data_IF_923735200833
#
_entry.id   IF_923735200833
#
_cell.length_a   1.000
_cell.length_b   1.000
_cell.length_c   1.000
_cell.angle_alpha   90.00
_cell.angle_beta   90.00
_cell.angle_gamma   90.00
#
_symmetry.space_group_name_H-M   'P 1'
#
loop_
_entity.id
_entity.type
_entity.pdbx_description
1 polymer ?
#
# COMPACT_ATOMS: atom_id res chain seq x y z
N UNK A 1 -7.91 -62.13 -51.98
CA UNK A 1 -7.24 -61.23 -51.61
C UNK A 1 -8.05 -59.97 -51.67
N UNK A 2 -8.77 -59.61 -50.30
CA UNK A 2 -9.08 -58.33 -50.18
C UNK A 2 -7.92 -57.75 -48.83
N UNK A 3 -7.76 -56.49 -49.42
CA UNK A 3 -7.09 -55.33 -48.59
C UNK A 3 -8.15 -54.58 -47.63
N UNK A 4 -7.77 -54.48 -46.38
CA UNK A 4 -8.34 -53.43 -45.95
C UNK A 4 -7.03 -52.58 -45.51
N UNK A 5 -7.81 -51.08 -45.50
CA UNK A 5 -7.02 -49.72 -45.32
C UNK A 5 -6.82 -49.75 -43.29
N UNK A 6 -6.08 -49.18 -43.53
CA UNK A 6 -5.51 -48.87 -41.97
C UNK A 6 -6.24 -47.34 -41.46
N UNK A 7 -7.02 -46.59 -40.68
CA UNK A 7 -7.28 -45.54 -40.57
C UNK A 7 -6.48 -44.88 -39.18
N UNK A 8 -5.78 -44.28 -39.22
CA UNK A 8 -5.04 -43.56 -38.68
C UNK A 8 -5.51 -42.50 -38.03
N UNK A 9 -6.46 -42.61 -36.84
CA UNK A 9 -6.61 -41.63 -35.91
C UNK A 9 -6.04 -40.87 -35.14
N UNK A 10 -5.66 -39.41 -35.24
CA UNK A 10 -5.50 -38.31 -34.60
C UNK A 10 -5.70 -37.87 -33.74
N UNK A 11 -5.15 -38.46 -32.78
CA UNK A 11 -5.70 -37.92 -31.22
C UNK A 11 -5.52 -36.36 -31.10
N UNK A 12 -5.85 -35.60 -31.54
CA UNK A 12 -5.82 -33.97 -31.13
C UNK A 12 -6.10 -33.75 -29.81
N UNK A 13 -5.33 -33.43 -28.74
CA UNK A 13 -4.67 -32.68 -27.38
C UNK A 13 -5.36 -31.43 -27.86
N UNK A 14 -6.71 -31.48 -27.22
CA UNK A 14 -7.65 -30.32 -26.88
C UNK A 14 -7.13 -30.00 -25.00
N UNK A 15 -5.93 -29.09 -25.55
CA UNK A 15 -5.36 -28.06 -24.65
C UNK A 15 -6.76 -27.65 -23.91
N UNK A 16 -7.34 -27.39 -23.55
CA UNK A 16 -8.56 -27.11 -22.40
C UNK A 16 -8.12 -25.94 -21.42
N UNK A 17 -7.87 -24.97 -22.32
CA UNK A 17 -7.81 -23.29 -21.83
C UNK A 17 -9.22 -23.33 -21.28
N UNK A 18 -9.26 -22.80 -20.07
CA UNK A 18 -9.93 -22.86 -19.11
C UNK A 18 -10.78 -21.37 -19.39
N UNK A 19 -11.86 -21.27 -19.59
CA UNK A 19 -12.34 -20.00 -19.82
C UNK A 19 -11.95 -19.10 -18.38
N UNK A 20 -11.43 -18.10 -18.96
CA UNK A 20 -11.15 -16.94 -17.41
C UNK A 20 -12.19 -16.47 -17.15
N UNK A 21 -12.12 -16.55 -15.61
CA UNK A 21 -14.10 -16.31 -15.21
C UNK A 21 -13.75 -14.82 -15.29
N UNK A 22 -14.93 -14.59 -16.07
CA UNK A 22 -15.50 -13.13 -16.84
C UNK A 22 -15.44 -12.02 -14.75
N UNK A 23 -14.38 -11.29 -14.42
CA UNK A 23 -14.38 -10.45 -13.66
C UNK A 23 -15.41 -10.30 -13.39
N UNK A 24 -15.92 -9.62 -12.12
CA UNK A 24 -16.83 -8.73 -11.96
C UNK A 24 -16.75 -7.75 -11.62
N UNK A 25 -17.70 -6.72 -12.55
CA UNK A 25 -17.45 -5.44 -12.43
C UNK A 25 -17.85 -4.86 -11.19
N UNK A 26 -17.38 -4.02 -10.71
CA UNK A 26 -17.78 -3.60 -9.22
C UNK A 26 -19.61 -2.73 -9.37
N UNK A 27 -20.04 -2.99 -7.75
CA UNK A 27 -20.92 -2.18 -7.87
C UNK A 27 -20.84 -1.24 -7.57
N UNK A 28 -20.85 -0.04 -7.67
CA UNK A 28 -21.00 1.26 -7.87
C UNK A 28 -21.63 2.38 -7.27
N UNK A 29 -23.04 1.88 -6.55
CA UNK A 29 -24.54 2.85 -6.23
C UNK A 29 -24.15 3.79 -5.89
N UNK A 30 -23.48 4.32 -5.53
CA UNK A 30 -23.10 5.68 -4.47
C UNK A 30 -21.89 6.58 -5.35
N UNK A 31 -22.79 8.26 -5.66
CA UNK A 31 -21.56 9.55 -6.09
C UNK A 31 -20.91 9.93 -5.53
N UNK A 32 -20.67 10.61 -5.65
CA UNK A 32 -19.43 11.74 -5.00
C UNK A 32 -20.23 12.59 -3.66
N UNK A 33 -20.01 13.05 -2.73
CA UNK A 33 -20.97 13.56 -1.87
C UNK A 33 -22.08 12.61 -1.16
N UNK A 34 -21.93 11.49 -0.97
CA UNK A 34 -22.54 10.78 -0.41
C UNK A 34 -22.30 10.30 0.92
N UNK A 35 -23.01 10.48 1.73
CA UNK A 35 -23.10 11.09 3.19
C UNK A 35 -22.74 9.19 3.53
N UNK A 36 -22.33 9.52 4.87
CA UNK A 36 -21.81 7.77 6.13
C UNK A 36 -23.26 7.08 5.92
N UNK A 37 -24.23 8.36 6.58
CA UNK A 37 -25.61 7.83 7.16
C UNK A 37 -26.08 6.69 5.67
N UNK A 38 -25.87 7.25 4.67
CA UNK A 38 -26.57 6.31 3.34
C UNK A 38 -25.43 5.20 3.07
N UNK A 39 -24.51 5.22 3.59
CA UNK A 39 -23.58 4.26 2.87
C UNK A 39 -23.20 3.21 4.06
N UNK A 40 -23.01 3.72 5.30
CA UNK A 40 -22.93 2.51 6.64
C UNK A 40 -23.72 2.73 7.23
N UNK A 41 -24.14 1.82 8.19
CA UNK A 41 -25.14 1.63 9.39
C UNK A 41 -24.73 2.24 10.81
N UNK A 42 -23.12 2.52 10.91
CA UNK A 42 -22.50 2.96 11.94
C UNK A 42 -21.87 3.81 11.52
N UNK A 43 -21.71 5.33 11.69
CA UNK A 43 -20.86 6.27 11.22
C UNK A 43 -21.01 7.44 12.65
N UNK A 44 -20.27 8.62 12.33
CA UNK A 44 -19.99 9.55 13.39
C UNK A 44 -19.63 9.34 14.87
N UNK A 45 -20.69 9.61 15.88
CA UNK A 45 -20.19 9.50 17.43
C UNK A 45 -20.28 8.03 17.92
N UNK A 46 -21.05 7.32 17.07
CA UNK A 46 -21.42 6.14 17.10
C UNK A 46 -19.35 4.96 17.01
N UNK A 47 -18.61 5.99 16.37
CA UNK A 47 -17.28 5.11 15.96
C UNK A 47 -16.18 6.30 17.94
N UNK A 48 -15.80 5.49 18.70
CA UNK A 48 -14.89 5.80 19.74
C UNK A 48 -13.86 5.62 19.03
N UNK A 49 -13.35 6.70 18.28
CA UNK A 49 -12.51 7.36 17.71
C UNK A 49 -12.28 8.48 17.67
N UNK A 50 -11.24 9.38 18.30
CA UNK A 50 -11.59 10.81 18.62
C UNK A 50 -10.29 11.02 17.85
N UNK A 51 -9.15 10.44 17.58
CA UNK A 51 -8.09 10.40 16.98
C UNK A 51 -7.52 9.45 16.04
N UNK A 52 -7.01 9.98 14.44
CA UNK A 52 -6.87 8.84 13.67
C UNK A 52 -5.60 9.17 13.09
N UNK A 53 -4.42 8.41 13.29
CA UNK A 53 -3.32 8.62 12.70
C UNK A 53 -3.40 7.52 11.24
N UNK A 54 -3.03 8.18 10.25
CA UNK A 54 -2.56 7.56 8.49
C UNK A 54 -0.69 7.65 8.26
N UNK A 55 -0.53 6.67 8.44
CA UNK A 55 1.09 6.66 8.22
C UNK A 55 1.42 5.69 6.95
N UNK A 56 1.58 6.26 6.02
CA UNK A 56 1.87 5.57 4.88
C UNK A 56 3.37 5.60 4.54
N UNK A 57 4.38 4.49 4.21
CA UNK A 57 5.41 4.27 3.94
C UNK A 57 5.60 3.88 2.25
N UNK A 58 6.64 3.32 2.17
CA UNK A 58 6.87 3.22 0.38
C UNK A 58 6.75 1.89 -0.11
N UNK A 59 6.66 1.65 -1.18
CA UNK A 59 7.19 0.80 -2.37
C UNK A 59 6.96 -0.68 -1.88
N UNK A 60 6.33 -0.79 -1.21
CA UNK A 60 6.73 -3.09 -1.13
C UNK A 60 5.31 -3.57 -1.03
N UNK A 61 5.44 -4.37 -1.58
CA UNK A 61 3.89 -5.22 -1.81
C UNK A 61 3.95 -6.18 -0.47
N UNK A 62 2.75 -6.87 -0.55
CA UNK A 62 2.25 -7.16 0.41
C UNK A 62 3.21 -9.15 0.61
N UNK A 63 3.25 -9.63 -0.45
CA UNK A 63 4.05 -11.01 -0.61
C UNK A 63 5.22 -10.78 -0.26
N UNK A 64 6.09 -9.64 -0.26
CA UNK A 64 7.72 -9.31 0.05
C UNK A 64 8.21 -9.08 1.30
N UNK A 65 7.21 -8.55 2.13
CA UNK A 65 6.89 -8.36 3.31
C UNK A 65 6.40 -9.42 4.15
N UNK A 66 4.80 -9.69 4.10
CA UNK A 66 4.45 -10.77 4.46
C UNK A 66 3.69 -11.85 4.40
N UNK A 67 4.78 -12.24 3.45
CA UNK A 67 4.24 -13.43 2.08
C UNK A 67 4.48 -14.55 3.02
N UNK A 68 5.78 -14.56 3.91
CA UNK A 68 5.49 -15.65 5.36
C UNK A 68 4.48 -15.46 6.53
N UNK A 69 3.83 -14.43 6.70
CA UNK A 69 2.96 -14.11 7.85
C UNK A 69 2.24 -15.09 7.97
N UNK A 70 1.63 -16.17 7.23
CA UNK A 70 0.48 -17.49 7.46
C UNK A 70 1.35 -18.92 8.62
N UNK A 71 2.18 -18.68 8.10
CA UNK A 71 3.63 -19.50 8.74
C UNK A 71 3.99 -19.21 10.37
N UNK A 72 4.27 -17.57 10.90
CA UNK A 72 4.85 -16.84 11.44
C UNK A 72 4.15 -15.99 12.38
N UNK A 73 3.01 -16.11 12.38
CA UNK A 73 2.05 -15.73 13.43
C UNK A 73 0.60 -15.21 12.93
N UNK A 74 0.40 -15.32 11.78
CA UNK A 74 -0.64 -14.92 11.32
C UNK A 74 -1.77 -16.10 10.69
N UNK A 75 -2.08 -16.92 10.96
CA UNK A 75 -2.34 -18.34 10.46
C UNK A 75 -3.92 -18.10 9.57
N UNK A 76 -4.22 -16.91 9.53
CA UNK A 76 -5.26 -16.65 8.56
C UNK A 76 -5.21 -16.17 7.01
N UNK A 77 -4.11 -15.57 7.20
CA UNK A 77 -3.49 -14.57 6.21
C UNK A 77 -3.30 -16.13 5.12
N UNK A 78 -3.78 -15.68 3.78
CA UNK A 78 -3.76 -16.64 2.41
C UNK A 78 -2.13 -16.28 1.71
N UNK A 79 -1.44 -17.43 1.88
CA UNK A 79 -0.32 -17.23 1.55
C UNK A 79 0.26 -17.19 0.20
N UNK A 80 0.70 -16.92 -0.47
CA UNK A 80 1.35 -17.15 -1.99
C UNK A 80 1.52 -18.82 -1.51
N UNK A 81 1.55 -19.48 -3.20
CA UNK A 81 2.30 -21.11 -3.22
C UNK A 81 3.97 -20.82 -3.23
N UNK A 82 4.25 -22.04 -2.46
CA UNK A 82 5.61 -22.21 -2.66
C UNK A 82 6.38 -21.98 -3.41
N UNK A 83 5.60 -22.89 -4.74
CA UNK A 83 6.41 -23.13 -6.11
C UNK A 83 6.15 -21.85 -6.72
N UNK A 84 6.11 -20.36 -6.25
CA UNK A 84 5.26 -19.53 -6.69
C UNK A 84 6.52 -18.66 -7.54
N UNK A 85 6.83 -18.59 -9.00
CA UNK A 85 7.71 -18.19 -10.19
C UNK A 85 7.60 -17.31 -10.77
N UNK A 86 8.21 -16.56 -11.32
CA UNK A 86 7.83 -15.54 -12.55
C UNK A 86 8.80 -16.15 -14.15
N UNK A 87 8.68 -15.95 -14.95
CA UNK A 87 9.75 -15.84 -16.20
C UNK A 87 10.97 -15.79 -16.25
N UNK A 88 12.37 -16.67 -16.48
CA UNK A 88 13.49 -15.72 -16.58
C UNK A 88 13.51 -15.02 -17.69
N UNK A 89 13.67 -14.09 -17.90
CA UNK A 89 13.81 -13.05 -19.07
C UNK A 89 14.82 -13.66 -19.96
N UNK A 90 16.40 -14.02 -18.98
CA UNK A 90 17.27 -14.64 -20.01
C UNK A 90 17.19 -15.60 -20.28
N UNK A 91 16.41 -16.55 -19.82
CA UNK A 91 16.44 -18.14 -20.54
C UNK A 91 15.05 -18.63 -20.57
N UNK A 92 13.98 -17.78 -21.07
CA UNK A 92 12.36 -18.14 -21.63
C UNK A 92 12.33 -19.32 -21.77
N UNK A 93 13.27 -20.28 -22.48
CA UNK A 93 13.00 -21.67 -22.05
C UNK A 93 13.47 -22.53 -20.92
N UNK A 94 14.34 -21.94 -20.22
CA UNK A 94 14.56 -22.47 -19.30
C UNK A 94 13.91 -22.70 -17.45
N UNK A 95 14.01 -22.74 -16.21
CA UNK A 95 13.25 -23.01 -15.54
C UNK A 95 13.38 -21.01 -14.76
N UNK A 96 11.90 -21.59 -14.45
CA UNK A 96 11.30 -19.75 -13.98
C UNK A 96 12.06 -19.74 -12.45
N UNK A 97 12.15 -18.38 -12.24
CA UNK A 97 12.81 -17.47 -11.34
C UNK A 97 11.78 -17.78 -9.86
N UNK A 98 12.14 -18.83 -9.21
CA UNK A 98 11.26 -19.10 -7.76
C UNK A 98 11.42 -17.49 -6.78
N UNK A 99 10.19 -17.59 -5.36
CA UNK A 99 10.82 -16.40 -4.74
C UNK A 99 11.70 -17.08 -3.97
N UNK A 100 12.30 -16.29 -3.21
CA UNK A 100 13.73 -16.71 -2.34
C UNK A 100 13.62 -16.13 -1.33
N UNK A 101 13.91 -15.97 0.32
CA UNK A 101 14.11 -15.29 0.95
C UNK A 101 15.80 -13.97 1.14
N UNK A 102 15.34 -13.22 0.77
CA UNK A 102 16.54 -11.74 1.18
C UNK A 102 17.29 -11.53 2.16
N UNK A 103 18.29 -11.48 2.52
CA UNK A 103 18.95 -11.67 3.42
C UNK A 103 19.77 -9.79 3.26
N UNK A 104 19.97 -9.27 2.33
CA UNK A 104 20.19 -8.07 2.46
C UNK A 104 19.20 -7.01 2.52
N UNK A 105 18.79 -5.69 3.85
CA UNK A 105 18.07 -5.29 3.98
C UNK A 105 17.81 -3.49 3.09
N UNK A 106 18.81 -3.55 1.70
CA UNK A 106 19.02 -2.59 0.78
C UNK A 106 18.74 -3.70 -0.58
N UNK A 107 18.35 -2.39 -1.51
CA UNK A 107 18.22 -2.53 -3.32
C UNK A 107 19.58 -2.21 -3.58
N UNK A 108 20.21 -2.68 -5.26
CA UNK A 108 20.81 -2.00 -5.44
C UNK A 108 20.66 -1.04 -6.63
N UNK A 109 19.55 -0.74 -6.92
CA UNK A 109 18.52 0.13 -7.33
C UNK A 109 17.10 0.29 -7.17
N UNK A 110 16.54 1.02 -7.90
CA UNK A 110 15.26 1.16 -7.67
C UNK A 110 14.67 0.05 -8.92
N UNK A 111 13.16 -0.49 -8.35
CA UNK A 111 12.45 -1.26 -9.33
C UNK A 111 11.63 -0.66 -10.35
N UNK A 112 10.81 -0.80 -11.40
CA UNK A 112 10.01 -0.09 -12.12
C UNK A 112 8.75 -0.63 -11.39
N UNK A 113 7.51 0.51 -11.09
CA UNK A 113 6.78 0.96 -10.41
C UNK A 113 6.16 1.79 -11.22
N UNK A 114 6.36 2.35 -12.35
CA UNK A 114 5.47 2.88 -13.06
C UNK A 114 4.41 2.99 -13.56
N UNK A 115 3.65 3.21 -14.19
CA UNK A 115 2.30 3.34 -14.62
C UNK A 115 2.42 1.98 -15.86
N UNK A 116 3.62 2.21 -16.61
CA UNK A 116 3.83 0.94 -17.84
C UNK A 116 4.36 0.09 -17.22
N UNK A 117 5.38 -0.43 -16.11
CA UNK A 117 5.68 -0.68 -15.55
C UNK A 117 4.96 -1.58 -14.25
N UNK A 118 3.97 -1.31 -13.97
CA UNK A 118 2.36 -2.15 -12.91
C UNK A 118 1.83 -2.53 -13.97
N UNK A 119 1.04 -1.75 -14.93
CA UNK A 119 0.39 -2.74 -16.43
C UNK A 119 1.32 -3.74 -16.79
N UNK A 120 2.66 -4.02 -16.96
CA UNK A 120 2.97 -5.43 -17.81
C UNK A 120 3.30 -6.23 -16.87
N UNK A 121 3.46 -5.50 -15.53
CA UNK A 121 3.87 -6.83 -13.96
C UNK A 121 2.29 -7.72 -13.87
N UNK A 122 1.23 -6.41 -13.88
CA UNK A 122 0.21 -7.35 -14.02
C UNK A 122 -0.70 -8.23 -14.73
N UNK A 123 -0.03 -7.96 -16.26
CA UNK A 123 0.12 -8.84 -17.51
C UNK A 123 -1.47 -9.62 -17.33
N UNK A 124 -2.36 -8.71 -17.44
CA UNK A 124 -4.00 -9.08 -17.52
C UNK A 124 -4.32 -9.80 -16.62
N UNK A 125 -3.83 -9.95 -15.24
CA UNK A 125 -3.94 -10.85 -14.22
C UNK A 125 -3.45 -12.28 -14.36
N UNK A 126 -2.36 -12.34 -15.09
CA UNK A 126 -1.01 -13.24 -14.94
C UNK A 126 -0.05 -13.45 -13.44
N UNK A 127 0.44 -12.08 -13.44
CA UNK A 127 1.16 -11.58 -12.54
C UNK A 127 2.31 -12.30 -12.27
N UNK A 128 3.02 -12.34 -13.54
CA UNK A 128 4.06 -12.96 -14.02
C UNK A 128 4.65 -11.96 -15.44
N UNK A 129 5.04 -10.62 -15.02
CA UNK A 129 5.96 -9.78 -15.92
C UNK A 129 6.59 -9.08 -15.08
N UNK A 130 6.83 -9.41 -13.78
CA UNK A 130 7.80 -8.62 -12.91
C UNK A 130 9.24 -8.57 -12.69
N UNK A 131 9.90 -9.85 -13.28
CA UNK A 131 11.31 -10.32 -13.73
C UNK A 131 11.42 -9.72 -14.85
N UNK A 132 10.47 -9.87 -15.70
CA UNK A 132 10.65 -9.36 -17.14
C UNK A 132 10.86 -7.65 -17.59
N UNK A 133 10.25 -6.95 -16.44
CA UNK A 133 10.27 -5.24 -16.14
C UNK A 133 11.06 -5.13 -15.43
N UNK A 134 11.98 -6.01 -14.36
CA UNK A 134 12.87 -5.37 -13.90
C UNK A 134 14.32 -5.61 -13.77
N UNK A 135 14.28 -5.84 -15.18
CA UNK A 135 15.68 -6.01 -15.53
C UNK A 135 17.02 -4.83 -15.92
N UNK A 136 18.20 -5.38 -14.56
CA UNK A 136 18.68 -4.34 -14.63
C UNK A 136 20.20 -4.54 -14.96
N UNK A 137 21.33 -3.59 -15.26
CA UNK A 137 22.81 -4.59 -15.57
C UNK A 137 23.44 -5.26 -14.53
N UNK A 138 23.16 -5.09 -12.81
CA UNK A 138 23.21 -5.82 -12.00
C UNK A 138 22.52 -6.96 -11.52
N UNK A 139 21.19 -6.63 -12.10
CA UNK A 139 20.46 -8.17 -12.25
C UNK A 139 19.89 -8.15 -13.24
N UNK A 140 20.63 -8.98 -13.95
CA UNK A 140 20.01 -9.40 -16.22
C UNK A 140 18.49 -10.50 -15.84
N UNK A 141 18.08 -10.78 -14.77
CA UNK A 141 17.11 -11.74 -14.89
C UNK A 141 15.84 -11.14 -13.73
N UNK A 142 16.38 -9.79 -13.38
CA UNK A 142 15.00 -9.05 -12.60
C UNK A 142 14.59 -9.87 -11.50
N UNK A 143 15.33 -10.98 -11.06
CA UNK A 143 15.02 -11.47 -9.67
C UNK A 143 14.72 -11.17 -8.28
N UNK A 144 15.56 -10.03 -8.13
CA UNK A 144 15.45 -9.00 -7.27
C UNK A 144 13.47 -8.97 -6.69
N UNK A 145 12.91 -9.11 -7.84
CA UNK A 145 11.66 -8.84 -7.72
C UNK A 145 10.86 -10.01 -6.59
N UNK A 146 11.53 -10.97 -6.56
CA UNK A 146 10.53 -12.14 -6.35
C UNK A 146 11.35 -12.47 -4.91
N UNK A 147 12.10 -11.60 -4.48
CA UNK A 147 12.59 -11.87 -3.28
C UNK A 147 11.81 -11.48 -1.91
N UNK A 148 11.81 -12.08 -1.04
CA UNK A 148 10.76 -12.02 0.04
C UNK A 148 11.78 -11.83 1.81
N UNK A 149 10.81 -11.19 2.78
CA UNK A 149 11.44 -11.20 4.03
C UNK A 149 10.68 -11.60 4.88
N UNK A 150 11.01 -11.97 6.20
CA UNK A 150 10.26 -12.67 7.36
C UNK A 150 10.33 -12.08 8.46
N UNK A 151 10.17 -12.71 9.78
CA UNK A 151 9.95 -11.93 10.85
C UNK A 151 11.71 -12.33 11.32
N UNK A 152 12.31 -12.51 11.13
CA UNK A 152 13.79 -12.75 11.31
C UNK A 152 14.50 -11.29 10.72
N UNK A 153 14.08 -10.77 9.83
CA UNK A 153 14.32 -9.69 8.91
C UNK A 153 13.59 -8.11 9.55
N UNK A 154 11.99 -8.40 9.45
CA UNK A 154 11.58 -7.27 10.48
C UNK A 154 10.59 -7.78 12.25
N UNK A 155 11.10 -8.15 12.55
CA UNK A 155 10.30 -8.57 13.74
C UNK A 155 9.47 -7.57 14.29
N UNK A 156 9.58 -6.24 14.42
CA UNK A 156 8.68 -5.93 14.86
C UNK A 156 7.35 -5.74 14.18
N UNK A 157 7.49 -5.65 12.82
CA UNK A 157 5.95 -5.69 12.13
C UNK A 157 5.33 -7.15 11.75
N UNK A 158 5.94 -7.93 12.24
CA UNK A 158 5.60 -9.39 12.14
C UNK A 158 4.36 -9.53 13.63
N UNK A 159 5.20 -9.18 14.14
CA UNK A 159 4.81 -8.81 15.78
C UNK A 159 3.43 -8.20 15.81
N UNK A 160 3.54 -7.18 15.37
CA UNK A 160 2.45 -5.80 14.81
C UNK A 160 1.44 -6.58 13.84
N UNK A 161 1.38 -6.98 12.92
CA UNK A 161 0.53 -7.48 11.84
C UNK A 161 0.10 -8.78 12.55
N UNK A 162 0.38 -9.71 12.98
CA UNK A 162 0.18 -10.48 13.86
C UNK A 162 -0.90 -10.26 15.73
N UNK A 163 -0.54 -9.38 16.07
CA UNK A 163 -1.37 -8.66 17.22
C UNK A 163 -2.60 -8.36 17.08
N UNK A 164 -2.76 -7.07 15.51
CA UNK A 164 -3.24 -6.35 15.41
C UNK A 164 -4.15 -6.89 14.21
N UNK A 165 -5.43 -5.91 13.70
CA UNK A 165 -6.32 -6.26 12.61
C UNK A 165 -5.83 -6.05 11.24
N UNK A 166 -5.35 -6.73 10.39
CA UNK A 166 -4.81 -7.16 9.21
C UNK A 166 -5.79 -7.44 7.70
N UNK A 167 -6.00 -6.73 6.78
CA UNK A 167 -6.03 -7.49 5.74
C UNK A 167 -5.32 -8.40 4.40
N UNK A 168 -5.21 -9.52 3.93
CA UNK A 168 -4.53 -10.09 2.70
C UNK A 168 -5.55 -9.83 1.51
N UNK A 169 -5.85 -8.41 1.84
CA UNK A 169 -6.55 -8.14 0.52
C UNK A 169 -6.65 -6.65 0.18
N UNK A 170 -5.90 -5.90 0.84
CA UNK A 170 -5.47 -4.56 0.62
C UNK A 170 -4.51 -4.28 -0.37
N UNK A 171 -5.14 -3.44 -1.13
CA UNK A 171 -4.48 -3.08 -2.87
C UNK A 171 -4.12 -1.60 -2.89
N UNK A 172 -3.02 -1.27 -3.42
CA UNK A 172 -3.02 0.18 -3.67
C UNK A 172 -4.17 0.56 -4.63
N UNK A 173 -4.24 2.11 -4.96
CA UNK A 173 -5.64 2.46 -5.29
C UNK A 173 -5.40 2.11 -7.26
N UNK A 174 -4.09 1.87 -7.61
CA UNK A 174 -4.40 2.41 -9.18
C UNK A 174 -3.06 1.72 -9.95
N UNK A 175 -2.94 0.71 -10.94
CA UNK A 175 -1.72 0.41 -11.40
C UNK A 175 -0.70 1.25 -11.68
N UNK A 176 -0.02 2.25 -10.71
CA UNK A 176 0.77 3.06 -11.00
C UNK A 176 1.81 3.59 -9.95
N UNK A 177 2.59 4.53 -9.81
CA UNK A 177 3.48 4.67 -8.88
C UNK A 177 2.93 5.52 -7.58
N UNK A 178 4.03 6.15 -6.79
CA UNK A 178 3.96 6.65 -5.73
C UNK A 178 2.78 7.77 -5.76
N UNK A 179 2.81 9.13 -6.59
CA UNK A 179 1.74 10.27 -6.35
C UNK A 179 0.66 10.08 -6.38
N UNK A 180 0.13 9.34 -7.64
CA UNK A 180 -1.15 8.62 -7.66
C UNK A 180 -1.70 8.01 -6.72
N UNK A 181 -0.98 6.92 -5.98
CA UNK A 181 -1.85 6.04 -4.80
C UNK A 181 -2.03 7.22 -3.98
N UNK A 182 -0.90 7.88 -3.45
CA UNK A 182 -0.99 9.22 -2.19
C UNK A 182 -2.57 10.11 -2.82
N UNK A 183 -2.61 10.58 -3.86
CA UNK A 183 -3.45 11.53 -4.09
C UNK A 183 -4.74 10.79 -3.88
N UNK A 184 -5.34 9.39 -4.40
CA UNK A 184 -5.99 8.32 -3.77
C UNK A 184 -6.32 8.79 -2.80
N UNK A 185 -5.21 8.63 -1.69
CA UNK A 185 -5.58 8.44 -0.24
C UNK A 185 -6.14 9.73 0.10
N UNK A 186 -5.77 10.84 -0.19
CA UNK A 186 -5.69 12.31 0.15
C UNK A 186 -7.31 12.87 -0.70
N UNK A 187 -7.64 12.34 -1.88
CA UNK A 187 -8.44 13.50 -2.68
C UNK A 187 -9.40 12.03 -3.21
N UNK A 188 -9.27 10.88 -3.00
CA UNK A 188 -10.11 9.58 -3.74
C UNK A 188 -9.66 9.42 -5.11
N UNK A 189 -8.87 10.24 -5.76
CA UNK A 189 -8.49 9.97 -7.26
C UNK A 189 -7.38 10.77 -7.46
N UNK A 190 -6.51 10.43 -8.77
CA UNK A 190 -5.21 11.09 -9.11
C UNK A 190 -5.31 12.12 -9.86
N UNK A 191 -6.38 12.30 -10.64
CA UNK A 191 -7.25 13.99 -11.36
C UNK A 191 -6.22 13.67 -12.84
N UNK A 192 -6.69 12.46 -13.32
CA UNK A 192 -5.76 11.87 -14.38
C UNK A 192 -4.00 11.43 -14.33
N UNK A 193 -3.72 11.78 -13.54
CA UNK A 193 -2.62 12.00 -13.34
C UNK A 193 -1.56 10.29 -12.87
N UNK A 194 -1.16 9.85 -13.91
CA UNK A 194 -0.49 8.63 -13.63
C UNK A 194 0.85 8.36 -13.33
N UNK A 195 1.57 9.58 -12.99
CA UNK A 195 2.99 9.89 -12.74
C UNK A 195 3.20 10.83 -11.70
N UNK A 196 4.48 10.54 -10.94
CA UNK A 196 4.71 11.88 -9.96
C UNK A 196 5.29 13.10 -10.69
N UNK A 197 3.90 13.44 -11.06
CA UNK A 197 4.11 14.90 -11.32
C UNK A 197 3.76 15.69 -10.58
N UNK A 198 5.45 16.51 -10.43
CA UNK A 198 5.41 17.64 -9.35
C UNK A 198 4.84 19.28 -9.88
N UNK A 199 3.87 19.85 -9.33
CA UNK A 199 3.74 21.24 -9.52
C UNK A 199 4.67 22.15 -9.49
N UNK A 200 4.87 22.74 -10.49
CA UNK A 200 5.62 23.45 -11.26
C UNK A 200 6.05 24.62 -10.91
N UNK A 201 4.75 25.25 -10.30
CA UNK A 201 4.29 26.22 -10.47
C UNK A 201 3.64 27.59 -11.17
N UNK A 202 3.79 26.46 -12.07
CA UNK A 202 2.36 26.67 -13.42
C UNK A 202 0.89 26.97 -12.70
N UNK A 203 0.45 27.79 -12.92
CA UNK A 203 -1.20 27.55 -12.34
C UNK A 203 -1.90 26.86 -12.69
N UNK A 204 -1.43 26.01 -13.80
CA UNK A 204 -2.14 24.95 -14.64
C UNK A 204 -2.01 23.39 -13.96
N UNK A 205 -0.32 23.25 -13.03
CA UNK A 205 0.00 22.01 -12.59
C UNK A 205 0.15 22.66 -10.57
N UNK A 206 -0.58 23.54 -10.69
CA UNK A 206 -0.60 23.89 -8.87
C UNK A 206 -2.26 22.98 -8.67
N UNK A 207 -2.35 21.64 -7.63
CA UNK A 207 -2.75 20.96 -7.55
C UNK A 207 -4.13 21.59 -6.32
N UNK A 208 -4.94 22.38 -6.95
CA UNK A 208 -5.78 23.40 -6.21
C UNK A 208 -7.37 22.52 -5.61
N UNK A 209 -7.27 20.74 -6.47
CA UNK A 209 -8.58 20.28 -5.97
C UNK A 209 -9.02 19.94 -4.64
N UNK A 210 -10.20 19.65 -4.33
CA UNK A 210 -10.13 19.49 -2.85
C UNK A 210 -9.81 18.23 -2.64
N UNK A 211 -9.13 18.18 -1.36
CA UNK A 211 -8.89 16.92 -0.71
C UNK A 211 -9.53 16.69 0.46
N UNK A 212 -9.70 15.58 1.44
CA UNK A 212 -9.86 15.57 3.08
C UNK A 212 -9.68 16.88 3.73
N UNK A 213 -8.46 17.48 3.86
CA UNK A 213 -8.15 18.43 4.27
C UNK A 213 -9.34 19.61 4.18
N UNK A 214 -9.67 19.70 3.38
CA UNK A 214 -10.55 20.55 3.02
C UNK A 214 -11.81 20.35 2.99
N UNK A 215 -11.84 19.15 3.23
CA UNK A 215 -13.68 18.38 4.12
C UNK A 215 -13.44 18.80 6.15
N UNK A 216 -12.46 18.12 6.41
CA UNK A 216 -11.80 18.47 7.77
C UNK A 216 -12.37 20.04 8.16
N UNK A 217 -11.43 20.48 7.57
CA UNK A 217 -11.37 22.00 7.97
C UNK A 217 -12.88 22.76 7.43
N UNK A 218 -13.68 22.11 6.77
CA UNK A 218 -15.00 22.72 6.40
C UNK A 218 -16.19 22.74 7.64
N UNK A 219 -15.75 21.56 8.44
CA UNK A 219 -16.73 20.50 9.40
C UNK A 219 -15.76 20.81 10.66
N UNK A 220 -14.57 21.72 10.81
CA UNK A 220 -14.74 22.33 11.98
C UNK A 220 -13.90 20.93 12.83
N UNK A 221 -13.34 19.87 11.43
CA UNK A 221 -12.26 19.03 12.62
C UNK A 221 -11.10 19.09 12.64
N UNK A 222 -10.15 18.76 13.77
CA UNK A 222 -8.80 19.23 13.67
C UNK A 222 -7.98 18.04 13.04
N UNK A 223 -6.98 19.18 12.27
CA UNK A 223 -6.07 17.81 11.43
C UNK A 223 -4.49 18.72 11.82
N UNK A 224 -3.53 17.55 11.18
CA UNK A 224 -1.81 18.54 11.45
C UNK A 224 -1.28 17.30 10.28
N UNK A 225 -1.02 17.09 9.74
CA UNK A 225 0.33 16.90 8.95
C UNK A 225 1.61 16.92 9.69
N UNK A 226 2.18 15.73 9.58
CA UNK A 226 3.38 15.36 10.74
C UNK A 226 4.58 15.10 9.37
N UNK A 227 5.70 15.63 9.27
CA UNK A 227 6.72 15.38 8.21
C UNK A 227 8.06 15.27 8.37
N UNK A 228 8.88 14.46 8.55
CA UNK A 228 10.39 14.59 8.64
C UNK A 228 11.45 15.15 7.68
N UNK A 229 10.99 15.01 6.24
CA UNK A 229 11.52 15.73 5.41
C UNK A 229 10.69 17.05 5.00
N UNK A 230 9.49 16.89 3.90
CA UNK A 230 8.54 17.64 3.32
C UNK A 230 6.80 16.85 3.72
N UNK A 231 6.28 17.83 3.66
CA UNK A 231 4.86 17.11 3.61
C UNK A 231 4.34 16.69 2.54
N UNK A 232 4.23 15.38 1.92
CA UNK A 232 3.70 15.23 0.68
C UNK A 232 2.29 16.20 0.29
N UNK A 233 1.16 16.11 1.25
CA UNK A 233 0.53 16.94 0.87
C UNK A 233 0.45 18.61 0.58
N UNK A 234 1.47 18.81 0.67
CA UNK A 234 2.35 20.45 0.23
C UNK A 234 2.18 20.60 -1.33
N UNK A 235 1.62 19.21 -1.87
CA UNK A 235 1.75 19.34 -3.63
C UNK A 235 -0.02 19.81 -3.65
N UNK A 236 -0.43 20.08 -2.83
CA UNK A 236 -1.76 20.31 -2.89
C UNK A 236 -1.59 21.86 -2.81
N UNK A 237 -2.70 22.69 -3.06
CA UNK A 237 -2.22 24.42 -3.19
C UNK A 237 -3.30 24.58 -1.96
N UNK A 238 -4.24 23.80 -1.53
CA UNK A 238 -4.83 24.18 -0.28
C UNK A 238 -4.07 24.38 1.19
N UNK A 239 -3.40 22.66 1.05
CA UNK A 239 -2.61 22.76 2.38
C UNK A 239 -1.21 23.50 1.96
N UNK A 240 -0.35 23.70 1.60
CA UNK A 240 0.74 24.94 1.18
C UNK A 240 0.33 25.84 1.26
N UNK A 241 -0.69 26.48 1.47
CA UNK A 241 -1.07 28.01 1.62
C UNK A 241 -2.13 27.98 2.87
N UNK A 242 -2.41 27.04 4.11
CA UNK A 242 -3.16 27.42 4.46
C UNK A 242 -2.94 27.92 6.08
N UNK A 243 -3.46 29.13 6.55
CA UNK A 243 -3.25 29.45 7.24
C UNK A 243 -4.14 29.74 8.55
N UNK A 244 -3.75 29.13 9.92
CA UNK A 244 -2.15 28.90 10.34
C UNK A 244 -1.48 27.82 9.42
N UNK A 245 -0.47 27.51 9.32
CA UNK A 245 0.02 26.45 8.50
C UNK A 245 0.06 25.39 9.28
N UNK A 246 -0.69 24.13 9.03
CA UNK A 246 -1.12 22.79 9.29
C UNK A 246 0.06 21.71 9.04
N UNK A 247 1.13 21.96 8.61
CA UNK A 247 2.42 21.12 8.28
C UNK A 247 3.33 21.30 9.56
N UNK A 248 3.60 20.45 10.18
CA UNK A 248 4.67 20.11 11.02
C UNK A 248 5.84 19.42 11.38
N UNK A 249 7.07 19.93 11.86
CA UNK A 249 8.22 18.75 11.59
C UNK A 249 7.33 17.37 12.70
N UNK A 250 8.05 16.12 12.37
CA UNK A 250 7.65 15.13 13.17
C UNK A 250 8.01 14.93 14.24
N UNK A 251 8.93 15.40 15.10
CA UNK A 251 9.11 15.84 16.42
C UNK A 251 7.88 16.06 17.03
N UNK A 252 7.58 17.16 16.93
CA UNK A 252 5.93 17.67 17.23
C UNK A 252 4.85 16.63 17.59
N UNK A 253 4.40 15.37 16.50
CA UNK A 253 4.06 14.08 16.58
C UNK A 253 4.19 13.95 17.97
N UNK A 254 5.56 13.47 18.48
CA UNK A 254 6.19 12.87 19.37
C UNK A 254 5.22 14.05 20.48
N UNK A 255 5.71 15.02 20.44
CA UNK A 255 5.25 15.90 21.05
C UNK A 255 3.65 16.48 21.56
N UNK A 256 3.32 16.20 20.85
CA UNK A 256 1.45 16.34 20.76
C UNK A 256 0.90 14.71 21.20
N UNK A 257 1.53 13.85 21.23
CA UNK A 257 1.46 11.97 21.29
C UNK A 257 1.33 12.44 23.21
N UNK A 258 2.73 12.96 23.23
CA UNK A 258 2.99 12.51 25.02
C UNK A 258 2.19 13.55 25.67
N UNK A 259 1.76 15.06 24.83
CA UNK A 259 0.95 15.71 25.95
C UNK A 259 -0.63 15.56 25.87
N UNK A 260 -0.89 14.48 25.01
CA UNK A 260 -2.47 14.43 24.81
C UNK A 260 -3.24 15.59 23.91
N UNK A 261 -2.59 16.19 23.07
CA UNK A 261 -2.42 17.32 22.38
C UNK A 261 -2.73 16.57 20.60
N UNK A 262 -2.92 15.49 20.17
CA UNK A 262 -2.86 15.46 18.88
C UNK A 262 -3.98 15.84 18.57
N UNK A 263 -4.68 16.42 16.85
CA UNK A 263 -5.76 16.50 16.64
C UNK A 263 -6.61 15.09 16.38
N UNK A 264 -7.36 15.63 15.80
CA UNK A 264 -8.50 14.14 15.20
C UNK A 264 -7.94 13.59 13.80
N UNK A 265 -7.60 14.21 13.30
CA UNK A 265 -6.60 13.63 11.98
C UNK A 265 -5.25 14.19 11.87
N UNK A 266 -4.54 12.94 11.95
CA UNK A 266 -2.76 13.20 11.63
C UNK A 266 -2.73 12.42 11.03
N UNK A 267 -1.74 12.85 10.10
CA UNK A 267 -1.21 12.40 8.54
C UNK A 267 0.56 12.29 9.05
N UNK A 268 1.35 11.61 8.80
CA UNK A 268 2.47 11.10 9.23
C UNK A 268 3.27 10.87 7.72
N UNK A 269 4.33 12.08 7.34
CA UNK A 269 5.04 11.58 6.68
C UNK A 269 6.62 11.84 6.89
N UNK A 270 7.11 9.86 6.47
CA UNK A 270 8.46 9.39 6.35
C UNK A 270 9.57 10.72 5.41
N UNK A 271 10.52 10.69 6.08
CA UNK A 271 11.38 11.18 4.12
C UNK A 271 11.58 10.24 3.43
N UNK A 272 11.28 10.67 2.78
CA UNK A 272 11.16 10.26 1.10
C UNK A 272 11.71 11.68 0.63
N UNK A 273 12.20 11.01 -0.85
CA UNK A 273 12.87 11.76 -1.65
C UNK A 273 14.22 12.41 -1.67
N UNK A 274 15.25 11.50 -0.59
CA UNK A 274 16.23 12.13 -0.09
C UNK A 274 17.38 11.20 -0.69
N UNK A 275 18.45 10.95 -0.39
CA UNK A 275 19.60 9.84 -0.69
C UNK A 275 19.10 8.56 -0.03
N UNK A 276 19.13 7.45 -0.60
CA UNK A 276 19.21 6.28 0.31
C UNK A 276 19.83 5.74 1.65
N UNK A 277 20.73 7.14 2.37
CA UNK A 277 21.35 6.95 3.53
C UNK A 277 20.98 7.35 4.20
N UNK A 278 19.16 8.28 4.24
CA UNK A 278 18.63 8.83 5.45
C UNK A 278 17.46 8.69 5.29
N UNK A 279 16.93 7.88 4.12
CA UNK A 279 15.24 7.56 3.76
C UNK A 279 14.54 6.60 5.02
N UNK A 280 13.51 6.76 5.55
CA UNK A 280 13.06 5.92 6.05
C UNK A 280 12.06 5.45 6.05
N UNK A 281 11.40 5.75 5.14
CA UNK A 281 9.87 5.64 4.02
C UNK A 281 10.30 3.77 3.25
N UNK A 282 11.30 3.40 3.70
CA UNK A 282 11.82 2.10 2.83
C UNK A 282 11.51 1.85 1.47
N UNK A 283 11.31 2.81 0.77
CA UNK A 283 11.98 3.06 -0.87
C UNK A 283 13.37 2.64 -0.58
N UNK A 284 12.97 1.54 -2.17
CA UNK A 284 14.36 1.29 -2.63
C UNK A 284 14.95 2.03 -3.30
N UNK A 285 16.56 2.37 -3.23
CA UNK A 285 17.50 1.05 -2.28
C UNK A 285 17.45 1.26 -0.82
N UNK A 286 16.83 1.67 -0.11
CA UNK A 286 16.70 2.54 1.38
C UNK A 286 17.01 0.94 1.83
N UNK A 287 17.54 1.13 2.94
CA UNK A 287 17.12 0.27 4.49
C UNK A 287 16.24 0.26 5.25
N UNK A 288 15.48 -1.41 4.72
CA UNK A 288 14.01 -1.49 4.89
C UNK A 288 13.81 -1.28 6.65
N UNK A 289 15.01 -1.82 7.46
CA UNK A 289 15.04 -1.67 8.98
C UNK A 289 14.76 -0.40 9.69
N UNK A 290 15.43 0.81 8.92
CA UNK A 290 15.30 2.33 9.10
C UNK A 290 13.93 2.40 9.28
N UNK A 291 13.15 2.29 8.00
CA UNK A 291 11.70 2.35 7.75
C UNK A 291 11.36 1.92 8.79
N UNK A 292 11.32 -0.06 9.48
CA UNK A 292 10.66 -0.34 10.71
C UNK A 292 11.13 0.58 11.86
N UNK A 293 12.10 0.96 12.37
CA UNK A 293 12.37 1.70 13.25
C UNK A 293 11.46 3.07 13.04
N UNK A 294 11.57 3.79 12.16
CA UNK A 294 11.01 4.87 12.13
C UNK A 294 9.39 4.67 13.01
N UNK A 295 8.71 3.46 11.72
CA UNK A 295 7.53 3.13 12.21
C UNK A 295 6.49 2.89 13.91
N UNK A 296 8.39 2.09 14.10
CA UNK A 296 8.13 1.60 15.83
C UNK A 296 8.30 2.85 16.73
N UNK A 297 8.94 3.75 16.50
CA UNK A 297 9.26 4.80 17.01
C UNK A 297 7.24 5.96 16.76
N UNK A 298 6.45 5.97 15.91
CA UNK A 298 5.37 6.80 15.96
C UNK A 298 4.33 5.47 16.78
N UNK A 299 4.27 4.84 16.55
CA UNK A 299 3.71 3.74 16.94
C UNK A 299 3.57 3.33 19.07
N UNK A 300 4.97 3.51 18.87
CA UNK A 300 5.33 3.32 20.61
C UNK A 300 5.06 4.80 21.17
N UNK A 301 5.22 6.01 20.33
CA UNK A 301 4.32 7.37 20.82
C UNK A 301 3.04 7.46 21.16
N UNK A 302 2.59 6.61 19.85
CA UNK A 302 0.91 6.89 20.35
C UNK A 302 0.33 5.97 21.62
N UNK A 303 1.46 4.71 21.33
CA UNK A 303 0.99 3.77 22.71
C UNK A 303 1.42 4.38 24.16
N UNK A 304 2.37 5.47 24.36
CA UNK A 304 2.33 6.07 25.43
C UNK A 304 1.22 7.47 25.45
N UNK A 305 0.85 7.79 24.55
CA UNK A 305 -0.20 8.66 24.66
C UNK A 305 -1.53 8.52 25.84
N UNK A 306 -1.67 10.02 26.28
CA UNK A 306 -2.55 9.98 27.08
C UNK A 306 -4.02 9.86 26.29
N UNK A 307 -4.20 10.04 25.19
CA UNK A 307 -5.05 9.56 23.96
C UNK A 307 -5.30 8.09 23.14
N UNK A 308 -4.41 7.53 24.12
CA UNK A 308 -4.23 5.96 23.06
C UNK A 308 -5.47 5.22 23.38
N UNK A 309 -6.19 5.61 24.06
CA UNK A 309 -8.03 5.37 24.45
C UNK A 309 -8.65 5.91 24.04
N UNK A 310 -8.83 6.27 22.64
CA UNK A 310 -9.62 6.43 21.95
C UNK A 310 -8.61 6.73 20.21
N UNK A 311 -7.99 6.35 19.76
CA UNK A 311 -6.99 6.57 19.15
C UNK A 311 -6.80 5.21 18.49
N UNK A 312 -7.05 5.37 16.68
CA UNK A 312 -6.57 4.31 15.93
C UNK A 312 -5.65 4.87 14.67
N UNK A 313 -4.79 3.87 14.60
CA UNK A 313 -3.51 4.51 13.75
C UNK A 313 -3.54 2.99 12.50
N UNK A 314 -3.48 3.56 11.35
CA UNK A 314 -4.26 2.81 9.88
C UNK A 314 -2.17 3.08 9.33
N UNK A 315 -1.44 1.85 9.38
CA UNK A 315 -0.14 1.57 8.49
C UNK A 315 -0.09 0.96 7.23
N UNK A 316 -0.16 1.81 6.44
CA UNK A 316 0.46 0.78 4.62
C UNK A 316 0.88 1.17 4.07
N UNK A 317 1.45 1.33 3.14
CA UNK A 317 2.51 1.21 1.49
C UNK A 317 1.62 1.83 0.98
N UNK A 318 2.09 2.91 0.08
CA UNK A 318 1.79 3.52 -0.74
C UNK A 318 1.54 2.77 -2.63
N UNK A 319 2.86 1.88 -2.86
CA UNK A 319 2.37 0.65 -4.01
C UNK A 319 3.44 -0.21 -3.46
N UNK A 320 3.64 -1.25 -4.58
CA UNK A 320 4.20 -2.33 -4.60
C UNK A 320 5.98 -2.39 -4.66
N UNK A 321 6.32 -1.03 -5.44
CA UNK A 321 7.56 -1.16 -5.58
C UNK A 321 8.43 -2.10 -6.44
N UNK A 322 7.59 -2.42 -7.64
CA UNK A 322 8.16 -3.35 -8.52
C UNK A 322 8.28 -4.59 -8.19
N UNK A 323 7.98 -4.86 -6.37
CA UNK A 323 8.14 -6.56 -5.93
C UNK A 323 6.93 -7.39 -6.44
N UNK A 324 6.69 -8.44 -6.83
CA UNK A 324 6.12 -9.42 -6.75
C UNK A 324 5.08 -10.10 -5.58
N UNK A 325 3.72 -10.06 -6.02
CA UNK A 325 2.71 -10.58 -5.21
C UNK A 325 1.95 -11.35 -6.10
N UNK A 326 1.14 -12.17 -5.66
CA UNK A 326 0.64 -13.46 -5.95
C UNK A 326 -1.18 -12.90 -6.14
N UNK A 327 -1.45 -11.99 -5.68
CA UNK A 327 -3.03 -11.79 -5.87
C UNK A 327 -3.15 -10.88 -7.17
N UNK A 328 -3.68 -11.12 -8.09
CA UNK A 328 -4.08 -9.59 -9.29
C UNK A 328 -5.31 -8.83 -8.34
N UNK A 329 -4.71 -7.25 -9.08
CA UNK A 329 -5.34 -6.61 -8.58
C UNK A 329 -7.26 -6.97 -9.35
N UNK A 330 -8.33 -6.45 -8.30
CA UNK A 330 -10.14 -7.11 -8.94
C UNK A 330 -9.81 -5.14 -9.55
N UNK A 331 -11.27 -5.37 -10.26
CA UNK A 331 -11.87 -4.25 -10.80
C UNK A 331 -12.17 -3.12 -9.33
N UNK A 332 -12.28 -2.37 -9.89
CA UNK A 332 -12.37 -0.85 -8.97
C UNK A 332 -13.51 -0.21 -9.33
N UNK A 333 -14.16 0.88 -8.60
CA UNK A 333 -15.17 1.81 -9.19
C UNK A 333 -14.57 3.26 -9.64
N UNK A 334 -14.46 3.81 -10.63
CA UNK A 334 -13.76 4.64 -11.89
C UNK A 334 -14.10 5.92 -10.36
N UNK A 335 -13.30 6.78 -10.11
CA UNK A 335 -13.49 7.73 -9.20
C UNK A 335 -14.03 9.00 -9.47
N UNK A 336 -13.57 9.38 -10.80
CA UNK A 336 -14.48 10.60 -11.66
C UNK A 336 -14.38 10.37 -13.02
N UNK A 337 -15.02 11.56 -13.97
CA UNK A 337 -15.48 11.81 -15.68
C UNK A 337 -13.36 11.79 -15.93
N UNK A 338 -12.73 11.72 -14.89
CA UNK A 338 -11.23 12.63 -15.84
C UNK A 338 -10.47 11.01 -16.11
N UNK A 339 -10.26 10.72 -17.16
CA UNK A 339 -9.20 9.89 -17.51
C UNK A 339 -8.00 9.87 -17.34
N UNK A 340 -7.11 8.59 -17.26
CA UNK A 340 -5.80 8.76 -17.09
C UNK A 340 -5.19 9.44 -18.40
N UNK A 341 -4.06 10.52 -18.17
CA UNK A 341 -3.37 11.11 -18.99
C UNK A 341 -2.45 10.25 -19.87
N UNK A 342 -2.99 10.18 -20.66
CA UNK A 342 -1.78 8.91 -21.55
C UNK A 342 -1.06 9.47 -22.56
N UNK A 343 0.27 9.41 -22.68
CA UNK A 343 1.34 9.88 -23.47
C UNK A 343 1.25 8.95 -24.25
N UNK A 344 1.94 9.36 -25.66
CA UNK A 344 2.31 8.27 -26.70
C UNK A 344 3.54 7.07 -26.16
N UNK A 345 3.08 6.06 -26.40
CA UNK A 345 3.54 5.21 -25.57
C UNK A 345 3.38 4.61 -24.14
N UNK A 346 2.72 5.15 -23.48
CA UNK A 346 1.68 4.28 -22.38
C UNK A 346 0.79 3.25 -22.59
N UNK A 347 1.17 2.63 -22.21
CA UNK A 347 0.66 0.97 -21.55
C UNK A 347 -1.21 1.60 -21.81
N UNK A 348 -2.06 1.05 -22.45
CA UNK A 348 -3.44 1.54 -22.58
C UNK A 348 -4.19 0.98 -20.69
N UNK A 349 -4.98 2.23 -20.55
CA UNK A 349 -5.39 1.50 -19.13
C UNK A 349 -6.74 2.29 -19.06
N UNK A 350 -7.07 2.81 -17.87
CA UNK A 350 -8.19 3.13 -16.99
C UNK A 350 -8.37 3.28 -15.55
N UNK A 351 -8.95 4.19 -15.04
CA UNK A 351 -8.92 4.13 -13.24
C UNK A 351 -9.89 3.26 -13.02
N UNK A 352 -9.89 1.94 -13.57
CA UNK A 352 -10.97 0.98 -13.28
C UNK A 352 -10.78 -0.42 -12.63
N UNK A 353 -9.14 -0.28 -11.63
CA UNK A 353 -8.98 -1.20 -11.32
C UNK A 353 -7.74 -0.79 -10.05
N UNK A 354 -7.67 -1.64 -9.13
CA UNK A 354 -6.98 -1.10 -7.59
C UNK A 354 -6.01 -1.94 -8.64
N UNK A 355 -4.37 -1.29 -7.77
CA UNK A 355 -3.23 -1.64 -8.00
C UNK A 355 -2.65 -2.59 -7.80
N UNK A 356 -1.39 -2.86 -7.42
CA UNK A 356 -0.74 -3.78 -6.99
C UNK A 356 -1.13 -3.96 -5.08
N UNK A 357 -1.29 -5.46 -4.35
CA UNK A 357 -1.48 -5.87 -2.91
C UNK A 357 -0.59 -5.09 -2.29
N UNK A 358 -0.99 -4.21 -1.58
CA UNK A 358 0.42 -3.92 -0.11
C UNK A 358 -0.05 -3.72 0.73
N UNK A 359 0.61 -4.02 2.04
CA UNK A 359 -0.05 -4.49 3.69
C UNK A 359 -0.62 -3.06 4.56
N UNK A 360 -1.62 -3.31 5.12
CA UNK A 360 -1.96 -2.56 5.83
C UNK A 360 -2.30 -3.23 7.25
N UNK A 361 -1.91 -2.63 8.29
CA UNK A 361 -2.79 -3.06 9.66
C UNK A 361 -3.55 -1.76 10.63
N UNK A 362 -4.14 -1.97 11.10
CA UNK A 362 -4.92 -0.70 11.90
C UNK A 362 -4.56 -1.15 13.41
N UNK A 363 -3.93 -0.14 14.08
CA UNK A 363 -3.24 -0.17 15.43
C UNK A 363 -4.25 0.35 16.21
N UNK A 364 -4.59 0.20 17.29
CA UNK A 364 -5.92 0.58 18.05
C UNK A 364 -6.53 -0.40 19.32
N UNK A 365 -7.14 0.19 20.34
CA UNK A 365 -7.73 -0.45 21.12
C UNK A 365 -8.55 -1.56 21.01
N UNK A 366 -9.80 -0.37 19.95
CA UNK A 366 -10.88 -0.85 18.95
C UNK A 366 -10.92 -2.03 18.51
N UNK A 367 -9.15 -2.68 18.01
CA UNK A 367 -8.46 -2.86 16.70
C UNK A 367 -8.63 -4.49 16.99
N UNK A 368 -9.64 -5.26 16.16
CA UNK A 368 -9.83 -6.68 16.69
C UNK A 368 -8.69 -7.83 16.45
N UNK A 369 -8.05 -7.98 18.40
CA UNK A 369 -6.60 -8.69 17.92
C UNK A 369 -6.96 -10.43 17.05
N UNK A 370 -5.80 -10.00 16.22
CA UNK A 370 -4.99 -11.22 15.53
C UNK A 370 -6.60 -11.61 14.17
N UNK A 371 -7.00 -10.43 14.02
CA UNK A 371 -7.97 -10.05 13.22
C UNK A 371 -7.80 -9.99 11.62
N UNK A 372 -7.89 -10.97 10.51
CA UNK A 372 -7.74 -10.94 9.70
C UNK A 372 -8.96 -11.01 8.33
N UNK A 373 -9.07 -9.58 7.84
CA UNK A 373 -9.82 -9.47 6.71
C UNK A 373 -9.51 -9.74 5.46
N UNK A 374 -10.96 -11.02 4.50
CA UNK A 374 -10.34 -11.10 3.15
C UNK A 374 -11.44 -10.45 2.20
N UNK A 375 -12.03 -9.13 2.72
CA UNK A 375 -12.55 -8.54 1.56
C UNK A 375 -11.39 -7.45 1.20
N UNK A 376 -11.85 -6.77 -0.35
CA UNK A 376 -11.07 -5.60 -0.83
C UNK A 376 -11.12 -4.95 -0.14
N UNK A 377 -9.98 -3.92 -0.21
CA UNK A 377 -9.79 -2.85 0.62
C UNK A 377 -8.85 -2.09 -0.27
N UNK A 378 -9.10 -0.68 -0.45
CA UNK A 378 -7.79 0.38 -0.67
C UNK A 378 -7.42 1.76 0.10
N UNK A 379 -7.07 2.61 -0.46
CA UNK A 379 -6.58 3.63 0.53
C UNK A 379 -7.71 4.41 0.27
N UNK A 380 -8.29 4.53 -0.65
CA UNK A 380 -9.91 5.21 -0.48
C UNK A 380 -10.78 4.73 0.69
N UNK A 381 -10.23 3.52 0.87
CA UNK A 381 -11.45 2.61 2.34
C UNK A 381 -10.44 3.58 3.15
N UNK A 382 -9.18 3.68 4.00
CA UNK A 382 -8.65 4.76 4.88
C UNK A 382 -9.21 6.02 4.98
N UNK A 383 -9.55 6.94 4.03
CA UNK A 383 -10.23 8.40 3.59
C UNK A 383 -11.69 8.11 3.83
N UNK A 384 -12.08 6.92 3.44
CA UNK A 384 -13.91 6.29 3.68
C UNK A 384 -13.88 6.22 5.43
N UNK A 385 -12.99 5.76 5.98
CA UNK A 385 -13.07 5.90 7.74
C UNK A 385 -13.09 6.77 7.95
N UNK A 386 -11.90 8.02 7.47
CA UNK A 386 -12.15 9.15 7.88
C UNK A 386 -13.45 10.14 7.81
N UNK A 387 -14.16 9.72 6.72
CA UNK A 387 -15.42 10.36 5.94
C UNK A 387 -16.15 9.64 7.65
N UNK A 388 -15.90 8.34 7.37
CA UNK A 388 -17.50 7.98 8.02
C UNK A 388 -17.41 8.11 9.96
N UNK A 389 -16.20 8.54 10.29
CA UNK A 389 -15.97 9.07 11.59
C UNK A 389 -16.68 10.33 11.97
N UNK A 390 -16.18 11.48 10.75
CA UNK A 390 -16.49 12.53 11.24
C UNK A 390 -17.87 12.65 10.26
N UNK A 391 -18.72 12.33 9.79
CA UNK A 391 -19.96 12.47 8.89
C UNK A 391 -19.74 13.29 7.78
N UNK A 392 -18.78 13.17 7.17
CA UNK A 392 -18.51 13.94 6.17
C UNK A 392 -18.60 13.24 4.84
N UNK A 393 -18.85 14.10 3.84
CA UNK A 393 -19.40 13.71 2.31
C UNK A 393 -18.35 13.08 1.53
N UNK A 394 -17.95 11.87 0.89
CA UNK A 394 -17.62 11.71 0.11
C UNK A 394 -16.86 12.36 -1.06
N UNK A 395 -15.58 12.17 -1.71
CA UNK A 395 -14.83 12.90 -2.16
C UNK A 395 -15.35 12.68 -3.52
N UNK A 396 -15.17 11.09 -4.19
CA UNK A 396 -15.29 10.92 -5.50
C UNK A 396 -16.29 9.72 -5.26
N UNK A 397 -16.71 9.23 -6.24
CA UNK A 397 -17.01 7.61 -6.66
C UNK A 397 -16.65 6.51 -6.06
N UNK A 398 -14.78 7.20 -6.09
CA UNK A 398 -13.84 5.59 -5.22
C UNK A 398 -14.51 5.56 -4.02
N UNK A 399 -14.48 6.49 -3.32
CA UNK A 399 -14.69 6.64 -1.27
C UNK A 399 -15.54 6.34 -1.22
N UNK A 400 -16.70 7.24 -2.08
CA UNK A 400 -18.54 6.84 -1.83
C UNK A 400 -18.60 5.18 -1.97
N UNK A 401 -17.84 4.81 -2.67
CA UNK A 401 -18.00 2.76 -2.91
C UNK A 401 -16.79 2.00 -2.02
N UNK A 402 -15.79 2.63 -1.28
CA UNK A 402 -14.86 1.82 -0.71
C UNK A 402 -15.63 1.15 0.93
N UNK A 403 -15.12 0.00 1.40
CA UNK A 403 -15.64 -0.44 2.64
C UNK A 403 -14.72 0.44 3.59
N UNK A 404 -15.56 1.17 4.57
CA UNK A 404 -14.83 1.92 5.72
C UNK A 404 -13.99 0.62 6.45
N UNK A 405 -13.62 -0.26 6.24
CA UNK A 405 -12.94 -0.86 7.25
C UNK A 405 -13.36 -0.73 8.92
N UNK A 406 -14.69 -1.05 8.94
CA UNK A 406 -15.12 -0.84 10.21
C UNK A 406 -15.44 -2.55 11.10
N UNK A 407 -14.93 -3.21 10.19
CA UNK A 407 -14.95 -4.88 10.09
C UNK A 407 -13.55 -5.25 11.34
N UNK A 408 -12.49 -4.31 11.17
CA UNK A 408 -11.41 -4.29 11.77
C UNK A 408 -11.68 -3.91 13.44
N UNK A 409 -12.66 -3.32 13.78
CA UNK A 409 -12.66 -2.90 15.31
C UNK A 409 -13.67 -4.00 15.94
N UNK A 410 -14.25 -4.10 17.38
CA UNK A 410 -14.61 -4.07 18.01
C UNK A 410 -14.66 -2.88 18.84
N UNK A 411 -16.10 -2.16 18.56
CA UNK A 411 -16.18 -1.07 19.51
C UNK A 411 -16.63 -1.29 21.12
N UNK A 412 -17.54 -2.49 20.72
CA UNK A 412 -17.86 -2.82 21.97
C UNK A 412 -17.31 -3.60 23.18
N UNK A 413 -15.93 -3.64 22.60
CA UNK A 413 -14.97 -4.80 23.42
C UNK A 413 -13.45 -4.22 23.66
N UNK A 414 -12.99 -3.08 23.82
CA UNK A 414 -11.74 -3.12 23.80
C UNK A 414 -10.56 -3.12 24.08
N UNK A 415 -9.47 -3.59 23.77
CA UNK A 415 -8.57 -3.90 24.43
C UNK A 415 -7.69 -2.71 24.84
N UNK A 416 -7.36 -2.53 25.62
CA UNK A 416 -6.74 -1.29 25.89
C UNK A 416 -5.20 -1.72 26.57
N UNK A 417 -4.73 -3.18 27.25
CA UNK A 417 -3.66 -3.83 27.19
C UNK A 417 -2.72 -3.77 25.61
N UNK A 418 -1.14 -3.37 25.91
CA UNK A 418 -0.60 -3.35 25.01
C UNK A 418 0.18 -4.55 24.98
N UNK A 419 0.20 -4.72 23.28
CA UNK A 419 0.86 -6.63 23.17
C UNK A 419 2.20 -6.11 23.22
N UNK A 420 2.91 -7.12 23.61
CA UNK A 420 4.61 -7.31 23.73
C UNK A 420 5.02 -7.44 22.16
N UNK A 421 5.70 -6.04 22.22
CA UNK A 421 6.02 -5.70 20.54
C UNK A 421 7.65 -6.30 20.71
N UNK A 422 8.29 -7.15 20.14
CA UNK A 422 10.15 -6.61 20.06
C UNK A 422 11.27 -5.48 19.30
N UNK A 423 11.69 -5.08 20.03
CA UNK A 423 12.34 -4.03 19.58
C UNK A 423 12.43 -3.90 17.59
N UNK A 424 12.70 -2.86 17.15
CA UNK A 424 12.91 -2.75 16.04
C UNK A 424 14.43 -2.22 15.58
N UNK A 425 15.15 -3.50 15.74
CA UNK A 425 16.59 -3.86 15.55
C UNK A 425 16.66 -3.11 14.40
N UNK A 426 17.96 -2.16 13.87
CA UNK A 426 18.85 -2.22 12.76
C UNK A 426 20.09 -2.87 12.72
N UNK A 427 20.67 -4.06 12.16
CA UNK A 427 21.51 -4.01 11.70
C UNK A 427 22.70 -3.11 11.21
N UNK A 428 23.20 -3.04 12.05
CA UNK A 428 24.82 -2.19 12.39
C UNK A 428 25.50 -2.91 10.78
N UNK A 429 25.78 -3.75 10.26
CA UNK A 429 27.04 -3.66 9.12
C UNK A 429 26.36 -3.44 8.04
N UNK A 430 24.44 -3.36 8.24
CA UNK A 430 23.99 -2.39 6.81
C UNK A 430 23.42 -1.13 6.86
N UNK A 431 23.74 -0.53 7.82
CA UNK A 431 23.35 0.80 7.98
C UNK A 431 23.80 2.05 7.50
N UNK A 432 24.77 1.43 6.54
CA UNK A 432 25.34 2.97 5.73
C UNK A 432 24.73 2.56 4.47
N UNK A 433 24.22 3.80 3.76
CA UNK A 433 24.07 3.93 2.37
C UNK A 433 24.78 3.47 1.12
N UNK A 434 26.05 3.88 1.54
CA UNK A 434 26.63 2.90 0.70
C UNK A 434 26.76 1.20 0.34
N UNK A 435 26.42 0.62 2.06
CA UNK A 435 26.23 -0.45 1.70
C UNK A 435 24.97 -0.77 0.65
N UNK A 436 23.63 -0.07 0.87
CA UNK A 436 22.50 0.00 0.18
C UNK A 436 22.70 0.22 -1.33
N UNK A 437 23.53 1.11 -1.51
CA UNK A 437 24.15 1.13 -3.27
C UNK A 437 25.05 0.43 -3.94
N UNK A 438 25.91 -0.63 -3.09
CA UNK A 438 26.81 -1.66 -3.25
C UNK A 438 26.63 -3.19 -2.61
N UNK A 439 25.17 -2.83 -2.23
CA UNK A 439 24.50 -4.40 -2.47
C UNK A 439 24.56 -5.34 -3.59
N UNK A 440 25.16 -6.67 -3.44
CA UNK A 440 25.55 -7.67 -4.04
C UNK A 440 24.16 -8.26 -4.94
N UNK A 441 23.66 -8.00 -5.88
CA UNK A 441 22.64 -8.93 -6.46
C UNK A 441 22.19 -9.92 -5.79
N UNK A 442 21.08 -9.89 -5.30
CA UNK A 442 20.38 -11.08 -4.85
C UNK A 442 21.10 -12.40 -4.57
N UNK A 443 21.65 -12.73 -4.07
CA UNK A 443 22.13 -14.35 -3.90
C UNK A 443 21.45 -15.21 -3.00
N UNK A 444 20.06 -15.42 -3.75
CA UNK A 444 19.12 -16.15 -2.69
C UNK A 444 19.45 -18.09 -2.86
N UNK A 445 18.81 -18.12 -1.84
CA UNK A 445 18.59 -19.83 -1.99
C UNK A 445 17.25 -20.10 -2.23
N UNK A 446 16.79 -20.93 -3.41
CA UNK A 446 15.23 -21.39 -3.47
C UNK A 446 14.93 -21.93 -2.08
#
# INVERSE_FOLDING_TARGET
MRRFPALLTCLAALLGVSPARAERVPNCPFAAGAMPAETSRVHGAQIPIDHIVVLMQENRSFDHYFGQLHDQGQPRIRPPRRNSSNPDPTNPAGPAIGRFHKTTYCESADLDHSWNGTHKEYDGGLMDGFTAQNVDPSDPSGMRTMGFYDRTDLPFYYALFSAFATSDRYFCSVLSQTFPNRFFLLAGTSFGHIGNDLPTGDPVNDFAQPTIFNELDAAGVSWKIYFSQIPFADEFSFVRNHVPPMTFPVQEFMADAQNGTLPSVSFVDPIFLATATVENDEHPPSNIQVGQSFVAGIINALFMSPQWGSSALFLTWDEHGGFWDHVPPPAACVPDDIPPMLGTGDEPGAFDRYGIRVPVVVVSPYARQRYVSHKVYDHTSILRFIETRFDLPALTRRDANADPMLKFFDFKSPTFALPVLPAAVIDQGQQTGTACLTAPPPSGTP
#
